data_IF_920695676086
#
_entry.id   IF_920695676086
#
_cell.length_a   1.000
_cell.length_b   1.000
_cell.length_c   1.000
_cell.angle_alpha   90.00
_cell.angle_beta   90.00
_cell.angle_gamma   90.00
#
_symmetry.space_group_name_H-M   'P 1'
#
loop_
_entity.id
_entity.type
_entity.pdbx_description
1 polymer ?
#
# COMPACT_ATOMS: atom_id res chain seq x y z
N UNK A 1 -19.23 22.04 -0.73
CA UNK A 1 -18.43 20.75 -0.41
C UNK A 1 -17.19 20.28 -0.19
N UNK A 2 -16.99 20.31 0.74
CA UNK A 2 -15.25 19.33 0.96
C UNK A 2 -15.27 18.22 0.91
N UNK A 3 -15.38 17.84 -0.02
CA UNK A 3 -15.33 16.11 -0.68
C UNK A 3 -13.88 15.91 0.38
N UNK A 4 -13.87 15.19 1.67
CA UNK A 4 -12.78 14.67 3.21
C UNK A 4 -11.67 14.29 1.44
N UNK A 5 -10.64 14.99 1.40
CA UNK A 5 -9.91 14.14 0.31
C UNK A 5 -9.52 12.53 0.84
N UNK A 6 -10.18 11.82 0.06
CA UNK A 6 -10.17 10.44 0.59
C UNK A 6 -8.59 9.86 0.09
N UNK A 7 -8.02 9.81 1.71
CA UNK A 7 -6.90 9.33 1.64
C UNK A 7 -6.59 7.94 0.95
N UNK A 8 -6.12 8.04 -0.34
CA UNK A 8 -6.83 7.36 -1.46
C UNK A 8 -6.48 5.36 -0.61
N UNK A 9 -5.45 5.46 0.52
CA UNK A 9 -4.97 4.51 1.23
C UNK A 9 -6.21 3.82 1.79
N UNK A 10 -7.85 3.99 1.91
CA UNK A 10 -8.80 3.70 2.40
C UNK A 10 -9.56 2.89 1.40
N UNK A 11 -9.20 3.02 0.08
CA UNK A 11 -9.43 1.97 -1.03
C UNK A 11 -8.16 0.69 -1.48
N UNK A 12 -7.42 0.99 -0.94
CA UNK A 12 -6.32 -0.47 -0.82
C UNK A 12 -6.17 -1.18 0.23
N UNK A 13 -6.82 -2.54 -0.57
CA UNK A 13 -6.96 -3.52 0.71
C UNK A 13 -5.53 -4.65 0.38
N UNK A 14 -5.27 -4.54 1.87
CA UNK A 14 -4.05 -5.52 1.79
C UNK A 14 -4.54 -7.05 1.93
N UNK A 15 -3.75 -7.65 0.92
CA UNK A 15 -4.62 -9.65 0.35
C UNK A 15 -3.49 -10.53 1.11
N UNK A 16 -2.57 -9.89 1.80
CA UNK A 16 -1.59 -10.79 2.07
C UNK A 16 0.09 -9.44 2.34
N UNK A 17 1.20 -10.38 3.06
CA UNK A 17 2.40 -10.37 3.44
C UNK A 17 3.31 -11.87 2.94
N UNK A 18 4.22 -11.34 2.66
CA UNK A 18 5.67 -12.57 2.38
C UNK A 18 6.84 -11.91 2.60
N UNK A 19 7.43 -12.59 3.24
CA UNK A 19 8.85 -12.67 3.48
C UNK A 19 9.54 -13.92 2.85
N UNK A 20 10.10 -14.20 1.84
CA UNK A 20 10.61 -15.43 1.06
C UNK A 20 12.21 -14.45 0.27
N UNK A 21 12.99 -15.19 0.74
CA UNK A 21 14.69 -15.31 0.17
C UNK A 21 15.35 -13.77 0.26
N UNK A 22 14.69 -12.95 1.71
CA UNK A 22 14.99 -12.10 1.82
C UNK A 22 14.39 -10.94 1.62
N UNK A 23 13.03 -10.98 0.69
CA UNK A 23 12.64 -9.99 -0.02
C UNK A 23 11.24 -10.25 0.59
N UNK A 24 10.90 -8.34 1.11
CA UNK A 24 9.23 -8.69 1.73
C UNK A 24 8.43 -8.12 0.69
N UNK A 25 7.53 -8.56 0.75
CA UNK A 25 6.34 -7.89 0.07
C UNK A 25 4.59 -7.84 0.58
N UNK A 26 4.13 -7.10 0.09
CA UNK A 26 2.83 -7.40 0.66
C UNK A 26 2.03 -7.52 -0.92
N UNK A 27 0.70 -7.94 -1.15
CA UNK A 27 0.07 -7.70 -2.09
C UNK A 27 -0.98 -6.86 -1.42
N UNK A 28 -1.28 -6.21 -2.47
CA UNK A 28 -2.44 -5.57 -2.51
C UNK A 28 -3.78 -5.74 -3.36
N UNK A 29 -4.38 -4.56 -3.50
CA UNK A 29 -5.72 -4.36 -4.29
C UNK A 29 -6.17 -3.56 -4.41
N UNK A 30 -6.45 -2.96 -5.22
CA UNK A 30 -6.91 -1.32 -5.66
C UNK A 30 -7.80 -1.37 -6.91
N UNK A 31 -8.91 -0.32 -7.49
CA UNK A 31 -9.47 -0.38 -8.38
C UNK A 31 -9.76 -1.66 -9.26
N UNK A 32 -9.79 -2.95 -8.44
CA UNK A 32 -9.96 -4.09 -9.64
C UNK A 32 -8.44 -4.47 -9.75
N UNK A 33 -7.33 -4.21 -9.48
CA UNK A 33 -6.17 -4.62 -10.07
C UNK A 33 -5.80 -5.17 -8.66
N UNK A 34 -4.79 -6.17 -8.41
CA UNK A 34 -3.87 -6.65 -7.73
C UNK A 34 -2.69 -7.04 -7.91
N UNK A 35 -1.65 -6.68 -6.80
CA UNK A 35 -0.46 -6.86 -7.38
C UNK A 35 0.27 -6.80 -6.27
N UNK A 36 1.70 -6.92 -5.96
CA UNK A 36 2.77 -7.35 -5.13
C UNK A 36 3.42 -5.46 -4.78
N UNK A 37 3.81 -5.24 -3.88
CA UNK A 37 4.66 -4.32 -3.30
C UNK A 37 5.63 -4.12 -2.34
N UNK A 38 6.82 -3.56 -2.31
CA UNK A 38 7.68 -3.95 -1.67
C UNK A 38 7.95 -2.25 -1.16
N UNK A 39 9.04 -2.19 -0.06
CA UNK A 39 9.06 -1.14 0.46
C UNK A 39 9.83 0.05 -0.34
N UNK A 40 9.21 1.64 -0.57
CA UNK A 40 9.50 2.39 -1.26
C UNK A 40 9.15 2.39 -2.84
N UNK A 41 8.17 1.45 -3.09
CA UNK A 41 6.76 1.62 -4.43
C UNK A 41 6.09 2.37 -4.04
N UNK A 42 6.00 3.30 -5.59
CA UNK A 42 4.97 4.46 -5.68
C UNK A 42 4.18 3.98 -6.31
N UNK A 43 2.67 4.39 -5.61
CA UNK A 43 1.52 3.97 -7.23
C UNK A 43 1.68 4.92 -8.19
N UNK A 44 1.09 4.45 -9.45
CA UNK A 44 0.95 5.18 -10.40
C UNK A 44 0.91 4.17 -11.78
N UNK A 45 1.39 4.92 -12.96
CA UNK A 45 0.75 4.05 -14.07
C UNK A 45 1.73 2.87 -14.22
N UNK A 46 3.10 2.36 -13.52
CA UNK A 46 3.88 1.09 -13.27
C UNK A 46 2.95 0.70 -12.15
N UNK A 47 2.81 1.35 -11.36
CA UNK A 47 2.02 0.07 -9.67
C UNK A 47 0.42 0.40 -9.69
N UNK A 48 -0.28 -0.11 -11.03
CA UNK A 48 -1.51 0.15 -11.13
C UNK A 48 -2.58 -0.01 -9.97
N UNK A 49 -1.97 -1.17 -8.87
CA UNK A 49 -2.86 -1.67 -7.72
C UNK A 49 -2.74 -0.81 -6.36
N UNK A 50 -1.99 0.71 -6.88
CA UNK A 50 -1.59 1.47 -5.36
C UNK A 50 -1.88 3.09 -5.94
N UNK A 51 -2.74 3.99 -5.53
CA UNK A 51 -2.97 4.72 -5.98
C UNK A 51 -1.73 5.90 -6.06
N UNK A 52 -2.11 6.57 -7.08
CA UNK A 52 -1.08 7.73 -7.37
C UNK A 52 -0.63 8.22 -5.97
N UNK A 53 0.77 8.60 -5.87
CA UNK A 53 1.07 9.39 -4.99
C UNK A 53 1.09 9.05 -3.79
N UNK A 54 0.81 7.72 -3.69
CA UNK A 54 1.14 6.93 -2.42
C UNK A 54 2.47 6.34 -2.65
N UNK A 55 3.34 5.97 -1.34
CA UNK A 55 4.60 5.10 -1.59
C UNK A 55 4.17 4.19 -0.45
N UNK A 56 4.92 3.32 -0.49
CA UNK A 56 5.13 2.11 0.59
C UNK A 56 6.20 2.51 1.35
N UNK A 57 5.81 2.68 2.56
CA UNK A 57 6.64 3.31 3.87
C UNK A 57 7.51 1.80 4.64
N UNK A 58 6.41 0.76 4.72
CA UNK A 58 7.12 -0.25 5.50
C UNK A 58 6.04 -1.27 5.19
N UNK A 59 6.33 -2.46 5.83
CA UNK A 59 5.32 -3.97 5.78
C UNK A 59 6.06 -4.61 7.06
N UNK A 60 4.93 -4.49 8.06
CA UNK A 60 5.40 -5.66 8.93
C UNK A 60 4.71 -7.08 8.59
N UNK A 61 5.50 -7.73 8.39
CA UNK A 61 5.03 -9.28 8.20
C UNK A 61 4.39 -10.12 9.32
N UNK A 62 5.08 -10.15 10.49
CA UNK A 62 4.57 -10.55 11.49
C UNK A 62 2.69 -9.92 11.91
N UNK A 63 2.91 -9.22 11.54
CA UNK A 63 1.75 -8.49 12.28
C UNK A 63 0.70 -8.54 11.35
N UNK A 64 1.00 -8.76 9.49
CA UNK A 64 0.06 -8.60 8.60
C UNK A 64 -0.63 -7.30 8.30
N UNK A 65 0.77 -6.01 8.38
CA UNK A 65 0.54 -5.02 8.34
C UNK A 65 1.37 -4.18 7.21
N UNK A 66 0.43 -2.88 6.47
CA UNK A 66 1.19 -2.33 5.74
C UNK A 66 0.67 -0.89 5.45
N UNK A 67 1.65 -0.21 5.72
CA UNK A 67 2.18 1.15 6.14
C UNK A 67 2.32 2.13 4.25
N UNK A 68 1.48 2.85 4.10
CA UNK A 68 1.77 3.60 3.65
C UNK A 68 2.14 4.96 3.57
N UNK A 69 2.52 5.98 2.60
CA UNK A 69 2.68 7.34 3.22
C UNK A 69 2.55 8.22 1.76
N UNK A 70 2.09 9.51 1.85
CA UNK A 70 1.60 10.47 1.22
C UNK A 70 2.71 11.21 1.45
N UNK A 71 3.68 11.91 0.29
CA UNK A 71 4.74 13.08 0.81
C UNK A 71 5.26 12.74 1.72
N UNK A 72 5.36 12.11 2.46
CA UNK A 72 6.74 12.20 3.71
C UNK A 72 5.56 11.55 4.89
N UNK A 73 3.76 11.88 4.64
CA UNK A 73 3.23 11.35 5.87
C UNK A 73 2.68 10.27 6.04
N UNK A 74 2.92 9.66 6.75
CA UNK A 74 2.50 7.68 7.08
C UNK A 74 0.93 8.49 7.37
N UNK A 75 0.07 7.68 6.56
CA UNK A 75 -1.28 6.95 6.65
C UNK A 75 -1.77 6.02 7.33
N UNK A 76 -3.08 5.94 7.72
CA UNK A 76 -3.46 4.85 8.36
C UNK A 76 -2.84 3.46 7.96
N UNK A 77 -2.95 2.64 8.86
CA UNK A 77 -1.97 0.92 8.38
C UNK A 77 -3.30 0.50 8.42
N UNK A 78 -2.74 -0.01 6.71
CA UNK A 78 -3.56 -1.29 6.40
C UNK A 78 -3.45 -2.54 6.68
N UNK A 79 -4.28 -3.46 7.52
CA UNK A 79 -3.97 -4.49 7.82
C UNK A 79 -5.16 -6.18 6.95
N UNK A 80 -4.91 -7.18 7.18
CA UNK A 80 -5.53 -8.35 6.70
C UNK A 80 -6.54 -8.57 7.83
#
# INVERSE_FOLDING_TARGET
ADEPASDGAADVQLMGVSAAGGLVRAFVRFNGQSGPVAPGDVGGPGTPWLPEGLAVAAIDVQRGQLMLERDGRPLPLIQL
#
